data_IF_236886027384
#
_entry.id   IF_236886027384
#
_cell.length_a   1.000
_cell.length_b   1.000
_cell.length_c   1.000
_cell.angle_alpha   90.00
_cell.angle_beta   90.00
_cell.angle_gamma   90.00
#
_symmetry.space_group_name_H-M   'P 1'
#
loop_
_entity.id
_entity.type
_entity.pdbx_description
1 polymer ?
#
# COMPACT_ATOMS: atom_id res chain seq x y z
N UNK A 1 1.87 10.11 -1.49
CA UNK A 1 3.00 9.99 -0.81
C UNK A 1 3.11 11.47 -0.71
N UNK A 2 3.16 12.40 0.89
CA UNK A 2 3.62 13.48 1.04
C UNK A 2 4.75 14.36 0.55
N UNK A 3 5.80 12.81 0.51
CA UNK A 3 6.73 13.12 -0.02
C UNK A 3 7.33 13.51 -1.96
N UNK A 4 7.66 14.26 -1.90
CA UNK A 4 8.57 14.79 -3.18
C UNK A 4 9.67 14.01 -4.11
N UNK A 5 9.89 13.02 -3.78
CA UNK A 5 10.43 12.37 -4.48
C UNK A 5 11.26 12.19 -5.81
N UNK A 6 12.35 12.73 -5.97
CA UNK A 6 12.27 13.05 -8.07
C UNK A 6 12.16 12.07 -9.15
N UNK A 7 12.69 10.41 -8.06
CA UNK A 7 12.39 8.97 -8.73
C UNK A 7 11.43 8.07 -8.54
N UNK A 8 10.40 8.68 -7.61
CA UNK A 8 9.48 8.16 -7.74
C UNK A 8 7.40 8.40 -8.01
N UNK A 9 6.57 7.90 -8.98
CA UNK A 9 5.37 8.27 -9.57
C UNK A 9 4.98 8.76 -8.42
N UNK A 10 5.11 8.15 -7.58
CA UNK A 10 3.76 8.18 -6.38
C UNK A 10 4.34 9.19 -5.45
N UNK A 11 4.78 10.34 -6.07
CA UNK A 11 5.06 11.76 -5.27
C UNK A 11 4.18 12.58 -4.93
N UNK A 12 4.30 13.91 -4.20
CA UNK A 12 2.72 14.51 -3.91
C UNK A 12 2.53 15.38 -5.55
N UNK A 13 3.85 16.15 -6.47
CA UNK A 13 3.43 16.38 -7.16
C UNK A 13 3.02 16.01 -8.18
N UNK A 14 2.46 14.36 -8.46
CA UNK A 14 2.46 13.99 -9.63
C UNK A 14 0.60 13.37 -9.73
N UNK A 15 0.28 13.87 -10.67
CA UNK A 15 -0.81 13.91 -11.11
C UNK A 15 -1.28 12.74 -11.75
N UNK A 16 -1.27 11.69 -10.43
CA UNK A 16 -1.63 10.05 -10.81
C UNK A 16 -2.75 9.48 -10.08
N UNK A 17 -3.67 8.72 -10.75
CA UNK A 17 -4.91 7.91 -10.00
C UNK A 17 -3.72 7.72 -8.63
N UNK A 18 -4.76 7.42 -7.29
CA UNK A 18 -4.19 7.38 -6.04
C UNK A 18 -5.31 6.48 -5.08
N UNK A 19 -5.14 5.12 -5.66
CA UNK A 19 -5.75 3.80 -4.53
C UNK A 19 -5.59 3.38 -3.53
N UNK A 20 -6.53 3.37 -2.59
CA UNK A 20 -6.34 2.38 -1.23
C UNK A 20 -7.13 1.50 -0.86
N UNK A 21 -6.44 0.57 -0.47
CA UNK A 21 -7.26 -0.98 -0.02
C UNK A 21 -7.76 -0.32 1.39
N UNK A 22 -9.19 -0.99 1.28
CA UNK A 22 -9.72 -1.29 2.25
C UNK A 22 -9.17 -2.92 3.06
N UNK A 23 -9.07 -2.95 4.65
CA UNK A 23 -8.34 -4.03 5.56
C UNK A 23 -9.56 -5.46 4.60
N UNK A 24 -10.35 -5.27 4.26
CA UNK A 24 -11.23 -6.34 3.71
C UNK A 24 -10.94 -6.71 2.17
N UNK A 25 -10.26 -5.76 1.28
CA UNK A 25 -10.06 -5.79 0.22
C UNK A 25 -8.62 -6.67 0.24
N UNK A 26 -7.69 -6.78 0.90
CA UNK A 26 -6.35 -7.04 1.25
C UNK A 26 -6.35 -8.00 1.65
N UNK A 27 -7.41 -8.45 2.59
CA UNK A 27 -7.42 -10.03 3.02
C UNK A 27 -7.80 -10.97 2.34
N UNK A 28 -8.99 -10.48 1.41
CA UNK A 28 -9.61 -11.25 0.65
C UNK A 28 -8.97 -11.92 -0.68
N UNK A 29 -8.09 -10.74 -1.15
CA UNK A 29 -6.82 -11.04 -1.89
C UNK A 29 -6.15 -11.54 -1.80
N UNK A 30 -5.38 -11.48 -0.11
CA UNK A 30 -4.12 -12.22 0.24
C UNK A 30 -4.88 -13.60 0.04
N UNK A 31 -6.07 -13.70 1.19
CA UNK A 31 -6.55 -15.41 1.07
C UNK A 31 -7.12 -15.75 -0.41
N UNK A 32 -6.87 -15.35 -1.51
CA UNK A 32 -7.59 -16.05 -2.60
C UNK A 32 -6.11 -16.86 -3.38
N UNK A 33 -5.19 -15.50 -3.38
CA UNK A 33 -4.28 -16.23 -3.34
C UNK A 33 -3.72 -17.28 -3.03
N UNK A 34 -3.45 -17.16 -1.53
CA UNK A 34 -2.88 -18.13 -0.81
C UNK A 34 -3.26 -19.61 -0.93
N UNK A 35 -4.73 -19.76 -0.68
CA UNK A 35 -5.76 -20.29 -1.22
C UNK A 35 -5.36 -21.67 -2.35
N UNK A 36 -4.94 -20.98 -3.51
CA UNK A 36 -4.86 -21.38 -4.82
C UNK A 36 -3.18 -21.50 -4.89
N UNK A 37 -2.56 -21.57 -3.82
CA UNK A 37 -1.15 -21.85 -3.64
C UNK A 37 -0.21 -20.70 -4.82
N UNK A 38 -0.76 -19.91 -4.99
CA UNK A 38 0.37 -18.61 -5.97
C UNK A 38 1.12 -17.93 -5.08
N UNK A 39 1.21 -17.71 -3.24
CA UNK A 39 2.13 -17.18 -2.81
C UNK A 39 2.26 -17.46 -1.58
N UNK A 40 3.13 -17.56 -0.70
CA UNK A 40 3.42 -17.56 0.34
C UNK A 40 3.98 -16.73 1.45
N UNK A 41 3.32 -15.65 1.24
CA UNK A 41 3.65 -14.47 2.02
C UNK A 41 3.01 -13.38 1.14
N UNK A 42 2.96 -12.08 2.12
CA UNK A 42 2.28 -11.00 1.54
C UNK A 42 3.27 -9.82 1.76
N UNK A 43 3.82 -8.89 1.29
CA UNK A 43 4.68 -7.28 1.72
C UNK A 43 3.77 -6.23 1.71
N UNK A 44 3.30 -5.90 2.57
CA UNK A 44 3.04 -4.57 2.51
C UNK A 44 3.86 -3.41 2.57
N UNK A 45 3.49 -2.51 1.29
CA UNK A 45 4.44 -1.49 1.36
C UNK A 45 3.05 -0.13 0.79
N UNK A 46 3.40 1.67 1.31
CA UNK A 46 2.97 2.39 1.09
C UNK A 46 3.73 3.69 0.77
N UNK A 47 2.92 5.08 0.22
CA UNK A 47 3.53 5.91 0.33
C UNK A 47 3.18 6.40 1.86
N UNK A 48 3.93 7.53 2.26
CA UNK A 48 3.44 8.19 3.64
C UNK A 48 2.23 9.08 2.97
N UNK A 49 1.49 8.78 4.53
CA UNK A 49 0.25 9.95 4.18
C UNK A 49 -0.18 10.89 5.15
N UNK A 50 0.81 11.01 5.96
CA UNK A 50 1.69 12.43 7.32
C UNK A 50 2.54 11.94 7.71
N UNK A 51 3.13 11.25 8.32
CA UNK A 51 4.36 10.93 8.69
C UNK A 51 4.47 9.45 8.88
N UNK A 52 5.79 9.27 9.05
CA UNK A 52 6.00 7.52 9.75
C UNK A 52 4.89 6.90 10.20
N UNK A 53 5.19 7.31 11.48
CA UNK A 53 4.38 6.72 12.55
C UNK A 53 2.94 6.42 12.26
N UNK A 54 2.36 7.77 11.45
CA UNK A 54 1.06 7.48 11.89
C UNK A 54 0.09 6.33 10.42
N UNK A 55 1.30 6.38 9.13
CA UNK A 55 1.06 5.60 8.35
C UNK A 55 1.18 4.00 8.67
N UNK A 56 2.44 3.88 9.61
CA UNK A 56 2.57 2.40 10.11
C UNK A 56 1.60 2.00 10.90
N UNK A 57 0.62 2.70 11.74
CA UNK A 57 -0.99 2.25 12.29
C UNK A 57 -1.55 2.10 10.91
N UNK A 58 -1.77 2.80 10.27
CA UNK A 58 -2.50 2.56 9.25
C UNK A 58 -2.59 1.05 8.39
N UNK A 59 -1.19 -0.16 8.63
CA UNK A 59 -0.66 -1.05 8.23
C UNK A 59 -0.65 -2.02 8.93
N UNK A 60 -0.95 -1.83 10.30
CA UNK A 60 -1.09 -2.70 11.22
C UNK A 60 -2.35 -3.21 11.53
#
# INVERSE_FOLDING_TARGET
CIYDCAYCINRVSSNVERGRFTVQEVVDLTLAFYKRNYIEGLFLSSGVIRNGDYTMEQLV
#
